data_IF_244771382906
#
_entry.id   IF_244771382906
#
_cell.length_a   1.000
_cell.length_b   1.000
_cell.length_c   1.000
_cell.angle_alpha   90.00
_cell.angle_beta   90.00
_cell.angle_gamma   90.00
#
_symmetry.space_group_name_H-M   'P 1'
#
loop_
_entity.id
_entity.type
_entity.pdbx_description
1 polymer ?
#
# COMPACT_ATOMS: atom_id res chain seq x y z
N UNK A 1 -10.42 13.50 22.69
CA UNK A 1 -11.24 14.31 22.20
C UNK A 1 -11.01 13.96 21.05
N UNK A 2 -11.81 13.92 20.34
CA UNK A 2 -12.19 14.19 18.75
C UNK A 2 -12.34 15.61 18.14
N UNK A 3 -11.60 15.56 17.12
CA UNK A 3 -11.40 17.31 16.37
C UNK A 3 -11.61 16.95 14.62
N UNK A 4 -12.57 17.77 14.54
CA UNK A 4 -12.80 17.90 13.24
C UNK A 4 -12.26 18.86 12.17
N UNK A 5 -11.18 18.61 11.30
CA UNK A 5 -10.73 19.37 10.36
C UNK A 5 -10.85 19.64 9.39
N UNK A 6 -12.45 19.31 8.96
CA UNK A 6 -13.31 19.69 7.77
C UNK A 6 -13.86 20.75 7.68
N UNK A 7 -13.89 21.62 8.99
CA UNK A 7 -14.98 22.74 9.81
C UNK A 7 -14.62 23.79 8.32
N UNK A 8 -15.45 24.72 8.13
CA UNK A 8 -14.80 25.87 7.42
C UNK A 8 -14.02 26.46 8.06
N UNK A 9 -13.15 27.26 7.30
CA UNK A 9 -11.54 28.29 8.33
C UNK A 9 -11.75 27.22 9.48
N UNK A 10 -11.24 26.22 9.55
CA UNK A 10 -10.51 25.60 10.40
C UNK A 10 -9.33 25.56 10.15
N UNK A 11 -8.02 25.70 10.80
CA UNK A 11 -6.41 24.93 10.46
C UNK A 11 -6.02 24.78 12.10
N UNK A 12 -5.54 23.22 11.69
CA UNK A 12 -4.47 22.61 12.56
C UNK A 12 -3.40 23.62 13.31
N UNK A 13 -2.69 24.55 12.71
CA UNK A 13 -1.72 25.47 12.54
C UNK A 13 -2.64 26.07 14.24
N UNK A 14 -3.85 26.92 13.53
CA UNK A 14 -4.31 27.83 14.75
C UNK A 14 -4.03 27.39 16.37
N UNK A 15 -5.01 25.76 15.90
CA UNK A 15 -5.41 24.91 16.84
C UNK A 15 -4.25 24.25 17.73
N UNK A 16 -2.99 24.21 17.56
CA UNK A 16 -2.08 22.64 17.53
C UNK A 16 -1.18 22.81 18.96
N UNK A 17 -1.52 23.63 19.81
CA UNK A 17 -1.17 24.14 21.30
C UNK A 17 -2.30 23.44 22.05
N UNK A 18 -3.44 23.28 21.66
CA UNK A 18 -4.75 22.43 22.17
C UNK A 18 -4.54 21.34 22.27
N UNK A 19 -4.05 20.77 20.70
CA UNK A 19 -4.17 19.74 20.18
C UNK A 19 -2.87 18.46 20.82
N UNK A 20 -1.66 19.32 21.35
CA UNK A 20 -0.75 18.40 21.42
C UNK A 20 -0.17 19.60 23.11
N UNK A 21 -1.54 19.78 24.02
CA UNK A 21 -0.87 20.31 25.01
C UNK A 21 -0.61 19.36 26.47
N UNK A 22 -0.73 19.68 27.56
CA UNK A 22 0.12 18.73 28.49
C UNK A 22 -0.61 17.62 28.71
N UNK A 23 -1.87 17.65 28.20
CA UNK A 23 -2.54 16.31 28.79
C UNK A 23 -2.93 15.45 28.06
N UNK A 24 -2.42 15.47 26.75
CA UNK A 24 -2.50 15.16 25.43
C UNK A 24 -0.93 13.81 25.69
N UNK A 25 -1.31 12.52 25.66
CA UNK A 25 -1.08 10.91 25.55
C UNK A 25 -0.71 10.78 24.61
N UNK A 26 -1.19 11.06 23.16
CA UNK A 26 -0.82 10.11 21.66
C UNK A 26 -2.02 11.15 21.08
N UNK A 27 -1.58 11.28 19.71
CA UNK A 27 -2.23 12.16 18.83
C UNK A 27 -2.45 10.93 17.55
N UNK A 28 -3.64 10.63 16.86
CA UNK A 28 -4.47 9.98 16.19
C UNK A 28 -4.60 10.72 14.83
N UNK A 29 -4.38 10.50 13.68
CA UNK A 29 -4.21 11.43 12.75
C UNK A 29 -3.06 12.60 12.24
N UNK A 30 -2.99 13.49 11.46
CA UNK A 30 -4.50 14.00 10.63
C UNK A 30 -4.46 13.10 9.55
N UNK A 31 -5.85 13.87 8.67
CA UNK A 31 -5.94 12.98 7.34
C UNK A 31 -5.29 13.69 6.33
N UNK A 32 -5.11 15.09 6.84
CA UNK A 32 -4.42 16.04 5.68
C UNK A 32 -3.03 16.23 5.54
N UNK A 33 -2.38 15.53 4.69
CA UNK A 33 -0.92 15.37 4.39
C UNK A 33 -0.33 17.05 4.99
N UNK A 34 -0.29 18.15 4.23
CA UNK A 34 0.12 19.27 4.85
C UNK A 34 0.13 19.52 6.46
N UNK A 35 -1.14 19.49 7.36
CA UNK A 35 -1.11 19.32 8.87
C UNK A 35 -0.41 18.23 9.09
N UNK A 36 0.05 16.90 8.43
CA UNK A 36 0.73 15.75 8.90
C UNK A 36 2.05 16.18 9.64
N UNK A 37 2.77 17.26 8.41
CA UNK A 37 4.76 17.67 8.86
C UNK A 37 4.52 17.93 10.22
N UNK A 38 3.32 19.49 10.17
CA UNK A 38 3.43 20.30 11.55
C UNK A 38 3.07 19.78 12.65
N UNK A 39 2.19 18.62 12.94
CA UNK A 39 1.84 18.54 13.91
C UNK A 39 3.38 16.53 14.15
N UNK A 40 3.85 16.57 13.25
CA UNK A 40 4.63 15.47 13.20
C UNK A 40 6.27 16.30 14.33
N UNK A 41 5.74 17.30 14.17
CA UNK A 41 7.19 18.33 14.68
C UNK A 41 6.77 18.42 15.69
N UNK A 42 5.99 19.01 16.02
CA UNK A 42 5.23 19.24 17.14
C UNK A 42 5.05 18.14 18.33
N UNK A 43 4.79 16.87 17.44
CA UNK A 43 4.44 16.27 18.70
C UNK A 43 5.92 15.38 18.77
N UNK A 44 6.79 15.52 18.36
CA UNK A 44 8.62 15.45 18.56
C UNK A 44 9.10 16.04 19.82
N UNK A 45 9.20 17.21 19.32
CA UNK A 45 9.27 18.33 21.04
C UNK A 45 8.39 17.79 22.06
N UNK A 46 7.50 17.54 22.29
CA UNK A 46 6.72 17.42 23.08
C UNK A 46 7.10 15.91 23.68
N UNK A 47 7.70 15.13 22.96
CA UNK A 47 7.63 13.50 23.02
C UNK A 47 5.96 12.71 23.25
N UNK A 48 5.16 13.68 22.88
CA UNK A 48 3.64 12.54 22.66
C UNK A 48 4.13 11.71 21.03
N UNK A 49 3.41 10.96 21.56
CA UNK A 49 3.46 10.04 20.18
C UNK A 49 1.92 10.00 19.27
N UNK A 50 2.52 10.37 18.01
CA UNK A 50 1.44 10.49 16.84
C UNK A 50 1.29 9.33 15.50
N UNK A 51 -0.05 8.79 15.35
CA UNK A 51 -0.14 7.71 14.63
C UNK A 51 -0.61 8.54 13.50
N UNK A 52 -0.26 8.10 12.59
CA UNK A 52 -0.81 8.59 11.01
C UNK A 52 -1.10 6.82 10.71
N UNK A 53 -2.30 7.19 10.41
CA UNK A 53 -3.66 5.33 10.27
C UNK A 53 -3.47 5.39 8.34
N UNK A 54 -3.22 6.86 7.80
CA UNK A 54 -3.69 6.69 6.11
C UNK A 54 -2.25 7.17 5.06
N UNK A 55 -1.97 8.58 5.95
CA UNK A 55 -0.36 8.93 5.23
C UNK A 55 0.71 8.28 5.63
N UNK A 56 1.10 8.15 4.12
CA UNK A 56 3.21 7.72 3.65
C UNK A 56 3.52 8.46 3.81
N UNK A 57 4.85 8.49 4.96
CA UNK A 57 6.07 9.68 4.40
C UNK A 57 7.06 9.00 5.14
N UNK A 58 8.23 8.51 4.35
CA UNK A 58 9.61 7.95 4.82
C UNK A 58 10.21 9.35 5.12
N UNK A 59 9.91 10.19 4.88
CA UNK A 59 10.63 11.58 5.68
C UNK A 59 10.62 11.52 6.96
N UNK A 60 9.21 11.04 7.16
CA UNK A 60 8.55 11.87 8.86
C UNK A 60 9.04 10.72 9.87
N UNK A 61 9.41 9.51 9.60
CA UNK A 61 10.21 8.07 10.16
C UNK A 61 11.25 8.97 10.71
N UNK A 62 11.82 9.30 9.85
CA UNK A 62 13.20 9.79 9.92
C UNK A 62 13.44 10.02 11.62
N UNK A 63 14.74 9.77 12.06
CA UNK A 63 14.87 10.27 13.68
C UNK A 63 13.97 10.48 14.29
N UNK A 64 12.99 10.19 14.27
CA UNK A 64 11.66 10.03 15.22
C UNK A 64 11.08 9.09 15.56
N UNK A 65 10.98 8.70 16.53
CA UNK A 65 10.48 7.76 17.22
C UNK A 65 8.99 7.81 18.00
N UNK A 66 8.86 9.17 17.67
CA UNK A 66 7.22 9.40 18.17
C UNK A 66 6.53 9.27 16.58
N UNK A 67 6.78 9.10 15.57
CA UNK A 67 6.24 9.31 14.87
C UNK A 67 5.86 7.45 14.09
N UNK A 68 4.58 7.08 14.25
CA UNK A 68 4.47 5.67 13.89
C UNK A 68 2.69 6.02 12.79
N UNK A 69 3.76 4.94 11.54
CA UNK A 69 3.05 4.98 10.74
C UNK A 69 2.29 3.48 10.32
N UNK A 70 1.00 3.48 10.19
CA UNK A 70 0.21 2.27 10.54
C UNK A 70 0.03 1.68 8.65
N UNK A 71 0.09 2.64 7.91
CA UNK A 71 -0.23 2.34 6.69
C UNK A 71 0.58 2.13 5.67
N UNK A 72 1.17 0.95 4.98
CA UNK A 72 2.23 0.32 4.09
C UNK A 72 2.62 1.31 2.85
N UNK A 73 3.79 1.81 3.12
CA UNK A 73 4.08 2.76 2.08
C UNK A 73 4.34 1.76 0.67
N UNK A 74 4.37 2.47 -0.42
CA UNK A 74 4.67 1.91 -2.12
C UNK A 74 5.60 0.46 -2.08
N UNK A 75 6.91 1.20 -1.40
CA UNK A 75 7.98 -0.22 -0.98
C UNK A 75 7.40 -1.65 -0.78
N UNK A 76 6.48 -1.20 -0.04
CA UNK A 76 6.07 -2.57 0.65
C UNK A 76 4.69 -3.22 0.16
N UNK A 77 3.92 -2.75 -0.67
CA UNK A 77 3.36 -3.14 -1.68
C UNK A 77 4.24 -3.97 -2.59
N UNK A 78 4.99 -3.47 -3.28
CA UNK A 78 5.97 -3.96 -4.40
C UNK A 78 6.64 -5.54 -4.01
N UNK A 79 7.51 -4.92 -2.45
CA UNK A 79 7.34 -6.41 -1.82
C UNK A 79 6.48 -7.53 -1.74
N UNK A 80 5.58 -6.93 -1.51
CA UNK A 80 4.64 -8.23 -1.13
C UNK A 80 4.03 -8.68 -2.61
N UNK A 81 3.92 -7.94 -3.91
CA UNK A 81 3.92 -8.56 -5.25
C UNK A 81 5.11 -9.14 -5.25
N UNK A 82 6.23 -8.73 -4.91
CA UNK A 82 7.03 -10.01 -5.51
C UNK A 82 7.29 -10.79 -4.89
N UNK A 83 6.59 -10.80 -3.27
CA UNK A 83 6.67 -12.32 -2.64
C UNK A 83 5.88 -13.03 -2.93
N UNK A 84 4.55 -12.60 -3.33
CA UNK A 84 3.42 -13.36 -3.88
C UNK A 84 3.67 -14.14 -5.33
N UNK A 85 4.45 -13.27 -6.02
CA UNK A 85 5.04 -14.13 -7.31
C UNK A 85 5.96 -14.90 -7.33
N UNK A 86 7.06 -14.96 -6.80
CA UNK A 86 7.99 -15.74 -5.85
C UNK A 86 7.27 -17.20 -5.79
N UNK A 87 6.23 -16.78 -4.68
CA UNK A 87 5.72 -18.07 -3.93
C UNK A 87 4.89 -18.50 -5.39
N UNK A 88 4.65 -17.88 -6.31
CA UNK A 88 3.49 -19.13 -7.38
C UNK A 88 4.04 -18.99 -8.17
N UNK A 89 4.88 -18.51 -9.00
CA UNK A 89 5.91 -19.12 -10.33
C UNK A 89 7.35 -19.52 -9.81
N UNK A 90 8.05 -19.95 -11.27
CA UNK A 90 9.56 -20.25 -11.16
C UNK A 90 9.93 -18.99 -12.04
N UNK A 91 11.60 -18.92 -12.16
CA UNK A 91 12.06 -17.77 -12.48
C UNK A 91 11.99 -17.83 -14.48
N UNK A 92 11.72 -16.43 -14.54
CA UNK A 92 11.41 -15.98 -15.89
C UNK A 92 10.04 -16.56 -16.45
N UNK A 93 9.49 -17.32 -15.87
CA UNK A 93 7.68 -17.62 -15.74
C UNK A 93 6.89 -15.76 -15.66
N UNK A 94 7.33 -15.25 -15.29
CA UNK A 94 6.51 -13.69 -14.40
C UNK A 94 7.73 -12.43 -14.89
N UNK A 95 6.66 -11.71 -15.51
CA UNK A 95 7.50 -10.59 -16.47
C UNK A 95 6.88 -9.05 -16.01
N UNK A 96 7.87 -8.23 -15.78
CA UNK A 96 7.33 -6.96 -15.07
C UNK A 96 7.02 -5.87 -16.36
N UNK A 97 6.13 -5.53 -16.71
CA UNK A 97 6.07 -4.52 -17.83
C UNK A 97 5.81 -3.30 -17.33
N UNK A 98 6.23 -2.42 -18.01
CA UNK A 98 6.44 -0.41 -17.60
C UNK A 98 6.76 -0.25 -19.23
N UNK A 99 6.52 1.35 -18.76
CA UNK A 99 7.29 2.31 -19.60
C UNK A 99 9.08 1.81 -19.66
N UNK A 100 9.60 2.49 -20.34
CA UNK A 100 11.43 2.49 -20.01
C UNK A 100 11.40 3.66 -19.57
N UNK A 101 11.76 3.89 -18.30
CA UNK A 101 12.08 5.17 -17.75
C UNK A 101 12.98 4.76 -16.41
N UNK A 102 13.26 5.83 -15.66
CA UNK A 102 14.43 5.66 -14.35
C UNK A 102 13.15 4.93 -13.40
N UNK A 103 12.07 5.34 -13.47
CA UNK A 103 11.48 4.79 -12.52
C UNK A 103 10.80 3.13 -12.49
N UNK A 104 10.24 2.62 -14.06
CA UNK A 104 10.19 1.71 -13.80
C UNK A 104 11.63 0.55 -13.56
N UNK A 105 12.43 1.28 -14.10
CA UNK A 105 13.82 0.79 -13.60
C UNK A 105 14.26 0.09 -12.68
N UNK A 106 13.57 1.17 -11.67
CA UNK A 106 14.02 1.34 -10.32
C UNK A 106 13.09 -0.03 -9.11
N UNK A 107 11.95 0.04 -9.78
CA UNK A 107 10.88 -0.82 -9.35
C UNK A 107 11.54 -2.32 -9.92
N UNK A 108 11.70 -2.59 -10.95
CA UNK A 108 12.73 -3.80 -11.45
C UNK A 108 13.39 -3.96 -10.12
N UNK A 109 14.34 -3.06 -9.82
CA UNK A 109 15.30 -3.54 -8.96
C UNK A 109 15.05 -3.96 -7.43
N UNK A 110 13.78 -3.61 -7.13
CA UNK A 110 13.15 -4.19 -5.76
C UNK A 110 12.70 -5.24 -5.78
N UNK A 111 11.87 -5.16 -7.16
CA UNK A 111 11.38 -6.93 -7.27
C UNK A 111 12.61 -7.99 -7.70
N UNK A 112 13.38 -7.62 -7.69
CA UNK A 112 14.66 -8.54 -8.15
C UNK A 112 15.64 -8.89 -6.76
N UNK A 113 15.47 -7.80 -5.85
CA UNK A 113 15.78 -7.71 -4.86
C UNK A 113 15.53 -8.52 -3.58
N UNK A 114 13.66 -8.04 -3.57
CA UNK A 114 13.07 -9.38 -3.34
C UNK A 114 13.12 -10.75 -3.01
N UNK A 115 13.30 -11.16 -4.98
CA UNK A 115 13.01 -12.34 -5.05
C UNK A 115 14.85 -12.98 -4.57
N UNK A 116 15.37 -12.51 -4.89
CA UNK A 116 16.94 -12.82 -4.47
C UNK A 116 16.98 -13.08 -2.83
N UNK A 117 16.93 -12.24 -2.12
CA UNK A 117 16.30 -12.50 -0.39
C UNK A 117 15.54 -13.36 0.41
N UNK A 118 14.12 -13.62 -0.64
CA UNK A 118 13.70 -14.74 -0.56
C UNK A 118 14.12 -16.12 -0.93
N UNK A 119 14.80 -16.59 -2.14
CA UNK A 119 15.26 -17.73 -2.89
C UNK A 119 16.49 -17.61 -3.19
N UNK A 120 17.27 -16.90 -2.91
CA UNK A 120 18.74 -16.47 -3.48
C UNK A 120 19.00 -16.66 -4.81
N UNK A 121 17.62 -16.39 -5.99
CA UNK A 121 17.45 -16.42 -7.32
C UNK A 121 17.84 -15.24 -7.89
N UNK A 122 18.85 -14.98 -9.00
CA UNK A 122 19.13 -13.96 -9.23
C UNK A 122 18.13 -13.95 -10.77
N UNK A 123 17.60 -12.67 -11.28
CA UNK A 123 17.11 -12.79 -12.40
C UNK A 123 15.81 -13.67 -12.46
N UNK A 124 14.98 -13.29 -11.12
CA UNK A 124 14.00 -14.30 -11.48
C UNK A 124 12.83 -13.58 -12.07
N UNK A 125 12.75 -12.07 -12.84
CA UNK A 125 11.53 -11.47 -12.93
C UNK A 125 11.96 -11.06 -14.56
N UNK A 126 11.91 -11.32 -15.43
CA UNK A 126 12.06 -10.43 -16.95
C UNK A 126 11.32 -9.10 -16.50
N UNK A 127 11.91 -7.93 -17.78
CA UNK A 127 10.94 -6.81 -17.49
C UNK A 127 10.50 -6.72 -19.24
N UNK A 128 9.77 -6.35 -19.58
CA UNK A 128 9.34 -5.99 -20.97
C UNK A 128 8.96 -4.27 -21.21
N UNK A 129 9.23 -3.56 -22.04
CA UNK A 129 9.22 -2.01 -22.15
C UNK A 129 8.00 -1.70 -23.09
N UNK A 130 6.77 -1.18 -22.76
CA UNK A 130 5.80 -0.68 -23.55
C UNK A 130 5.83 0.62 -23.66
N UNK A 131 5.45 1.20 -24.89
CA UNK A 131 5.20 2.90 -25.31
C UNK A 131 3.57 2.90 -25.73
N UNK A 132 2.99 3.95 -25.29
CA UNK A 132 1.78 4.75 -25.67
C UNK A 132 1.66 4.14 -27.46
N UNK A 133 2.10 4.73 -28.35
CA UNK A 133 2.30 4.16 -29.83
C UNK A 133 2.28 2.42 -29.66
N UNK A 134 3.00 2.08 -29.24
CA UNK A 134 3.09 0.32 -29.19
C UNK A 134 1.62 -0.53 -28.89
N UNK A 135 1.09 0.34 -28.07
CA UNK A 135 0.22 -0.42 -27.25
C UNK A 135 -1.02 0.71 -28.24
N UNK A 136 -1.71 1.41 -29.11
CA UNK A 136 -2.36 1.86 -29.95
C UNK A 136 -2.39 1.87 -31.15
N UNK A 137 -1.25 1.85 -31.51
CA UNK A 137 -1.16 1.56 -33.03
C UNK A 137 -0.16 0.47 -33.91
N UNK A 138 0.11 -0.64 -32.81
CA UNK A 138 1.02 -1.80 -33.02
C UNK A 138 -0.34 -2.62 -33.08
N UNK A 139 -0.51 -3.88 -34.08
CA UNK A 139 -1.33 -4.92 -34.13
C UNK A 139 -1.46 -5.86 -32.60
N UNK A 140 0.20 -5.79 -32.37
CA UNK A 140 0.64 -7.35 -31.42
C UNK A 140 1.58 -6.59 -30.77
N UNK A 141 1.08 -5.59 -29.41
CA UNK A 141 1.89 -4.93 -28.46
C UNK A 141 2.77 -6.05 -27.69
N UNK A 142 2.26 -6.79 -27.66
CA UNK A 142 2.94 -8.25 -26.30
C UNK A 142 3.41 -9.51 -26.77
N UNK A 143 3.10 -9.31 -28.11
CA UNK A 143 3.42 -10.81 -29.18
C UNK A 143 4.98 -11.26 -28.97
N UNK A 144 6.29 -10.44 -28.93
CA UNK A 144 7.21 -10.67 -28.51
C UNK A 144 7.54 -11.41 -27.23
N UNK A 145 6.95 -10.93 -26.03
CA UNK A 145 6.76 -11.53 -24.99
C UNK A 145 5.96 -12.94 -24.88
N UNK A 146 5.08 -12.65 -25.25
CA UNK A 146 4.03 -14.17 -25.60
C UNK A 146 4.21 -14.75 -26.11
N UNK A 147 5.50 -15.15 -27.44
CA UNK A 147 6.33 -15.87 -27.90
C UNK A 147 7.11 -16.72 -27.04
N UNK A 148 7.48 -16.33 -26.06
CA UNK A 148 7.73 -17.14 -24.72
C UNK A 148 7.00 -18.26 -24.18
N UNK A 149 6.48 -19.88 -24.53
CA UNK A 149 5.59 -20.09 -23.72
C UNK A 149 5.66 -20.08 -22.16
N UNK A 150 6.76 -19.87 -21.67
CA UNK A 150 7.28 -19.87 -20.24
C UNK A 150 6.86 -18.66 -19.63
N UNK A 151 6.21 -17.58 -20.32
CA UNK A 151 5.74 -16.52 -19.54
C UNK A 151 3.97 -16.92 -18.90
N UNK A 152 3.64 -16.71 -17.93
CA UNK A 152 2.74 -17.22 -17.02
C UNK A 152 1.47 -16.31 -16.79
N UNK A 153 2.61 -14.98 -16.37
CA UNK A 153 1.96 -13.61 -15.37
C UNK A 153 2.75 -12.50 -15.76
N UNK A 154 2.16 -11.36 -15.55
CA UNK A 154 2.45 -10.64 -15.56
C UNK A 154 2.91 -9.06 -14.49
N UNK A 155 3.28 -8.16 -14.08
CA UNK A 155 3.19 -7.17 -13.19
C UNK A 155 3.17 -5.92 -13.63
N UNK A 156 2.01 -5.70 -13.12
CA UNK A 156 1.95 -3.87 -14.12
C UNK A 156 1.99 -3.04 -12.52
N UNK A 157 3.20 -2.57 -12.28
CA UNK A 157 3.98 -1.76 -11.08
C UNK A 157 3.20 -0.73 -10.62
N UNK A 158 2.91 0.10 -12.21
CA UNK A 158 2.17 1.30 -12.44
C UNK A 158 1.22 1.28 -10.92
N UNK A 159 1.44 2.74 -10.21
CA UNK A 159 0.36 2.96 -9.25
C UNK A 159 -0.15 4.52 -9.07
N UNK A 160 -0.02 4.98 -9.97
CA UNK A 160 -0.47 6.80 -10.29
C UNK A 160 -1.73 7.02 -11.13
N UNK A 161 -2.73 7.23 -10.49
CA UNK A 161 -3.90 7.87 -11.84
C UNK A 161 -3.39 8.27 -13.49
N UNK A 162 -2.36 8.88 -13.21
CA UNK A 162 -1.95 9.29 -14.45
C UNK A 162 -1.10 8.68 -15.64
N UNK A 163 -1.18 7.57 -15.05
CA UNK A 163 -1.05 5.79 -15.96
C UNK A 163 -2.07 5.00 -16.00
N UNK A 164 -3.11 5.94 -15.61
CA UNK A 164 -4.38 4.86 -15.64
C UNK A 164 -4.76 4.10 -17.17
N UNK A 165 -4.64 5.52 -18.22
CA UNK A 165 -5.18 5.25 -19.48
C UNK A 165 -4.01 3.79 -20.38
N UNK A 166 -2.56 3.85 -19.79
CA UNK A 166 -1.73 3.24 -20.11
C UNK A 166 -2.16 1.47 -19.74
N UNK A 167 -2.75 1.17 -18.25
CA UNK A 167 -2.96 0.18 -17.42
C UNK A 167 -3.80 -0.25 -18.37
N UNK A 168 -5.11 0.37 -18.34
CA UNK A 168 -6.41 0.03 -19.69
C UNK A 168 -5.69 -0.50 -20.84
N UNK A 169 -5.00 0.53 -21.16
CA UNK A 169 -4.48 0.11 -22.62
C UNK A 169 -3.14 -1.25 -22.31
N UNK A 170 -2.99 -1.66 -21.23
CA UNK A 170 -1.80 -3.26 -21.57
C UNK A 170 -3.20 -3.94 -20.85
N UNK A 171 -4.09 -3.60 -20.27
CA UNK A 171 -4.96 -4.87 -20.11
C UNK A 171 -5.69 -5.41 -20.99
N UNK A 172 -6.10 -4.36 -22.43
CA UNK A 172 -6.91 -4.96 -23.00
C UNK A 172 -6.22 -5.32 -24.28
N UNK A 173 -5.00 -5.32 -24.57
CA UNK A 173 -3.79 -5.38 -25.11
C UNK A 173 -3.73 -6.80 -24.72
N UNK A 174 -3.45 -6.73 -23.62
CA UNK A 174 -2.62 -8.26 -23.25
C UNK A 174 -4.34 -9.25 -23.37
N UNK A 175 -5.17 -9.23 -23.06
CA UNK A 175 -6.24 -9.76 -22.71
C UNK A 175 -6.71 -10.40 -24.13
N UNK A 176 -6.23 -8.94 -25.02
CA UNK A 176 -6.71 -9.73 -26.58
C UNK A 176 -5.50 -10.86 -27.35
N UNK A 177 -4.49 -10.48 -26.99
CA UNK A 177 -3.34 -11.05 -27.21
C UNK A 177 -2.93 -12.13 -27.07
N UNK A 178 -3.16 -12.70 -25.79
CA UNK A 178 -3.05 -13.57 -24.85
C UNK A 178 -3.96 -15.47 -25.78
N UNK A 179 -4.89 -14.63 -26.38
CA UNK A 179 -5.42 -15.83 -26.80
C UNK A 179 -5.76 -17.28 -26.17
N UNK A 180 -5.69 -18.60 -25.81
CA UNK A 180 -6.02 -19.38 -25.30
C UNK A 180 -5.11 -19.13 -23.69
N UNK A 181 -3.80 -18.57 -23.70
CA UNK A 181 -3.02 -18.60 -22.77
C UNK A 181 -3.59 -18.11 -20.99
N UNK A 182 -3.81 -19.18 -20.43
CA UNK A 182 -3.55 -18.18 -18.92
C UNK A 182 -2.72 -17.66 -18.66
N UNK A 183 -2.60 -15.93 -18.57
CA UNK A 183 -2.18 -15.03 -18.06
C UNK A 183 -2.85 -14.72 -16.34
N UNK A 184 -1.91 -14.59 -15.89
CA UNK A 184 -2.10 -13.98 -14.51
C UNK A 184 -1.71 -12.40 -14.45
N UNK A 185 -2.41 -11.58 -14.07
CA UNK A 185 -1.73 -9.97 -13.52
C UNK A 185 -1.75 -9.43 -12.73
N UNK A 186 -0.87 -9.14 -12.05
CA UNK A 186 -0.52 -8.73 -10.58
C UNK A 186 -0.57 -7.00 -10.75
N UNK A 187 -0.91 -6.00 -10.05
CA UNK A 187 -0.97 -5.08 -9.84
C UNK A 187 -0.98 -4.71 -8.84
N UNK A 188 -1.06 -2.91 -8.53
CA UNK A 188 -1.55 -1.78 -7.60
C UNK A 188 -2.92 -1.85 -7.32
N UNK A 189 -3.17 -1.26 -6.07
CA UNK A 189 -4.55 -0.28 -5.83
C UNK A 189 -5.27 0.08 -7.28
N UNK A 190 -4.63 0.87 -7.55
CA UNK A 190 -5.12 1.04 -8.85
C UNK A 190 -5.95 0.68 -9.82
N UNK A 191 -5.52 -0.89 -10.09
CA UNK A 191 -6.43 -1.62 -11.05
C UNK A 191 -7.79 -2.06 -10.42
N UNK A 192 -8.31 -1.90 -8.98
CA UNK A 192 -9.75 -1.91 -8.53
C UNK A 192 -10.35 -1.02 -8.23
N UNK A 193 -9.39 0.41 -7.72
CA UNK A 193 -10.07 1.77 -7.86
C UNK A 193 -10.24 2.47 -8.94
N UNK A 194 -10.07 2.41 -10.34
CA UNK A 194 -10.09 2.58 -11.35
C UNK A 194 -11.53 2.41 -12.06
N UNK A 195 -12.47 3.62 -12.38
CA UNK A 195 -13.55 3.33 -13.33
C UNK A 195 -13.61 2.71 -14.38
N UNK A 196 -12.03 3.27 -14.97
CA UNK A 196 -11.91 2.31 -16.53
C UNK A 196 -11.51 1.11 -16.45
N UNK A 197 -10.67 0.69 -15.49
CA UNK A 197 -10.82 -0.64 -15.38
C UNK A 197 -11.98 -1.87 -15.52
N UNK A 198 -12.28 -2.10 -16.70
CA UNK A 198 -13.23 -3.42 -16.78
C UNK A 198 -13.47 -4.49 -16.18
N UNK A 199 -14.53 -4.46 -15.30
CA UNK A 199 -14.48 -5.83 -14.73
C UNK A 199 -14.49 -7.38 -15.13
N UNK A 200 -14.53 -7.54 -16.83
CA UNK A 200 -14.27 -8.71 -17.49
C UNK A 200 -12.81 -8.61 -17.44
N UNK A 201 -11.74 -7.60 -17.28
CA UNK A 201 -10.36 -7.99 -17.42
C UNK A 201 -9.73 -8.95 -15.84
N UNK A 202 -10.61 -8.74 -14.82
CA UNK A 202 -10.32 -9.62 -13.28
C UNK A 202 -10.25 -10.93 -13.82
N UNK A 203 -11.63 -11.43 -14.44
CA UNK A 203 -11.38 -13.02 -15.03
C UNK A 203 -10.83 -13.08 -16.02
N UNK A 204 -10.54 -12.34 -16.98
CA UNK A 204 -9.92 -12.96 -18.02
C UNK A 204 -8.21 -12.63 -18.16
N UNK A 205 -7.79 -12.38 -17.19
CA UNK A 205 -6.07 -11.79 -16.67
C UNK A 205 -6.50 -12.11 -15.09
N UNK A 206 -7.13 -12.79 -14.74
CA UNK A 206 -7.09 -13.66 -13.51
C UNK A 206 -6.45 -13.06 -12.27
N UNK A 207 -6.78 -11.27 -12.31
CA UNK A 207 -6.32 -10.51 -11.76
C UNK A 207 -6.13 -10.85 -9.96
N UNK A 208 -4.62 -10.40 -9.78
CA UNK A 208 -4.05 -9.96 -8.65
C UNK A 208 -4.10 -8.63 -7.97
N UNK A 209 -4.53 -8.03 -6.94
CA UNK A 209 -4.24 -6.86 -7.14
C UNK A 209 -3.81 -6.41 -5.05
N UNK A 210 -2.20 -5.53 -5.12
CA UNK A 210 -2.18 -5.69 -3.77
C UNK A 210 -2.97 -4.58 -3.18
N UNK A 211 -3.61 -4.68 -1.46
CA UNK A 211 -4.29 -3.60 -1.22
C UNK A 211 -3.76 -3.61 0.29
N UNK A 212 -3.96 -2.17 0.76
CA UNK A 212 -3.73 -2.22 2.39
C UNK A 212 -4.60 -2.48 3.63
N UNK A 213 -5.64 -1.99 2.68
CA UNK A 213 -7.00 -2.12 3.29
C UNK A 213 -8.03 -3.42 2.07
N UNK A 214 -8.38 -4.46 2.90
CA UNK A 214 -9.48 -5.04 2.45
C UNK A 214 -10.08 -6.37 3.04
N UNK A 215 -11.63 -6.05 3.39
CA UNK A 215 -12.90 -6.28 4.42
C UNK A 215 -12.89 -8.24 3.86
N UNK A 216 -12.56 -8.86 3.90
CA UNK A 216 -13.15 -10.25 3.59
C UNK A 216 -14.72 -10.30 4.23
N UNK A 217 -15.38 -10.10 3.43
CA UNK A 217 -17.04 -10.21 3.64
C UNK A 217 -17.60 -11.26 4.06
N UNK A 218 -16.97 -12.85 3.48
CA UNK A 218 -16.99 -13.73 3.90
C UNK A 218 -16.38 -13.76 5.45
N UNK A 219 -15.52 -13.56 6.40
CA UNK A 219 -14.67 -13.80 7.70
C UNK A 219 -16.21 -13.39 8.67
N UNK A 220 -16.08 -14.71 9.25
CA UNK A 220 -17.16 -15.03 10.66
C UNK A 220 -17.18 -13.32 11.28
N UNK A 221 -15.90 -12.83 11.86
CA UNK A 221 -15.89 -11.72 12.33
C UNK A 221 -16.35 -10.95 12.32
N UNK A 222 -15.85 -10.23 10.78
CA UNK A 222 -16.52 -9.59 10.07
C UNK A 222 -17.85 -9.14 10.12
N UNK A 223 -18.53 -10.43 9.57
CA UNK A 223 -20.60 -10.53 9.96
C UNK A 223 -20.53 -10.05 11.08
N UNK A 224 -20.22 -10.82 12.03
CA UNK A 224 -20.62 -10.29 13.71
C UNK A 224 -20.39 -8.69 13.96
N UNK A 225 -19.60 -8.54 13.27
CA UNK A 225 -18.99 -6.76 13.81
C UNK A 225 -20.13 -5.55 13.09
N UNK A 226 -20.44 -6.56 11.66
CA UNK A 226 -21.65 -5.71 11.15
C UNK A 226 -22.55 -5.81 11.79
N UNK A 227 -23.23 -6.85 12.20
CA UNK A 227 -24.60 -6.63 12.64
C UNK A 227 -24.28 -6.24 14.05
N UNK A 228 -23.25 -6.17 14.89
CA UNK A 228 -23.37 -6.23 16.46
C UNK A 228 -23.36 -4.00 15.84
N UNK A 229 -22.75 -3.46 14.65
CA UNK A 229 -22.26 -2.24 14.41
C UNK A 229 -23.79 -1.32 14.20
N UNK A 230 -24.75 -2.85 12.87
CA UNK A 230 -26.39 -2.07 12.59
C UNK A 230 -27.04 -2.13 13.92
N UNK A 231 -27.30 -3.14 14.81
CA UNK A 231 -27.77 -3.45 15.85
C UNK A 231 -27.97 -1.85 16.20
N UNK A 232 -26.57 -1.68 16.92
CA UNK A 232 -26.18 -0.43 18.22
C UNK A 232 -26.28 0.95 17.34
N UNK A 233 -25.96 1.35 15.81
CA UNK A 233 -26.04 2.48 15.67
C UNK A 233 -27.10 2.30 14.23
N UNK A 234 -27.57 1.36 13.63
CA UNK A 234 -28.91 1.29 12.74
C UNK A 234 -28.44 1.68 11.11
N UNK A 235 -26.91 1.37 11.19
CA UNK A 235 -26.29 1.52 10.15
C UNK A 235 -25.20 0.53 9.77
N UNK A 236 -24.66 0.03 8.46
CA UNK A 236 -24.15 -1.20 8.09
C UNK A 236 -22.76 -0.35 8.48
N UNK A 237 -21.68 -0.67 8.99
CA UNK A 237 -20.39 0.13 9.19
C UNK A 237 -19.48 0.03 7.41
N UNK A 238 -19.15 0.99 7.12
CA UNK A 238 -18.14 1.22 6.25
C UNK A 238 -16.77 0.54 6.23
N UNK A 239 -16.10 0.73 5.48
CA UNK A 239 -14.65 -0.12 5.60
C UNK A 239 -13.53 0.49 6.48
N UNK A 240 -14.11 1.60 6.45
CA UNK A 240 -13.31 3.14 7.21
C UNK A 240 -13.38 2.59 8.82
N UNK A 241 -14.81 2.13 9.21
CA UNK A 241 -15.07 2.34 10.45
C UNK A 241 -14.40 0.74 11.32
N UNK A 242 -14.35 -0.09 10.11
CA UNK A 242 -13.69 -1.19 10.42
C UNK A 242 -12.30 -0.89 10.83
N UNK A 243 -11.34 -0.38 9.87
CA UNK A 243 -10.54 0.19 9.57
C UNK A 243 -9.73 1.06 11.13
N UNK A 244 -10.82 1.53 11.77
CA UNK A 244 -10.88 2.79 12.55
C UNK A 244 -11.01 1.94 13.83
N UNK A 245 -11.51 0.41 14.15
CA UNK A 245 -12.07 -0.20 15.00
C UNK A 245 -10.49 -1.21 15.71
N UNK A 246 -10.41 -1.59 14.52
CA UNK A 246 -8.34 -2.34 14.34
C UNK A 246 -7.55 -1.47 14.68
N UNK A 247 -7.63 -0.19 14.28
CA UNK A 247 -6.55 0.74 14.93
C UNK A 247 -6.48 1.25 16.39
N UNK A 248 -7.83 1.62 16.84
CA UNK A 248 -8.07 1.76 18.64
C UNK A 248 -7.85 0.34 19.26
N UNK A 249 -8.38 -1.02 18.74
CA UNK A 249 -8.03 -2.10 19.54
C UNK A 249 -6.65 -2.33 19.48
N UNK A 250 -5.58 -1.71 18.08
CA UNK A 250 -4.48 -2.47 18.41
C UNK A 250 -3.63 -1.12 19.58
N UNK A 251 -4.41 0.29 18.90
CA UNK A 251 -3.21 0.82 19.78
C UNK A 251 -3.95 1.11 21.68
N UNK A 252 -5.08 0.64 21.90
CA UNK A 252 -5.13 0.20 23.58
C UNK A 252 -5.00 -0.75 23.94
N UNK A 253 -5.09 -1.99 23.09
CA UNK A 253 -4.00 -3.14 23.67
C UNK A 253 -2.58 -2.82 23.99
N UNK A 254 -2.11 -2.14 23.33
CA UNK A 254 -0.60 -1.29 23.46
C UNK A 254 -0.06 -0.74 25.11
N UNK A 255 -1.23 0.13 24.44
CA UNK A 255 -1.27 1.05 26.10
C UNK A 255 -1.76 0.64 27.45
N UNK A 256 -2.44 -0.53 27.26
CA UNK A 256 -2.86 -0.83 28.43
C UNK A 256 -1.36 -2.08 29.02
N UNK A 257 -0.76 -2.46 28.22
CA UNK A 257 0.43 -3.43 28.06
C UNK A 257 1.84 -2.61 28.55
N UNK A 258 1.89 -1.72 27.93
CA UNK A 258 3.52 -0.53 27.82
C UNK A 258 3.19 0.60 28.23
N UNK A 259 1.87 0.94 28.59
CA UNK A 259 1.66 2.50 29.33
C UNK A 259 2.42 3.38 28.15
N UNK A 260 2.10 4.17 28.89
CA UNK A 260 2.69 5.66 27.84
C UNK A 260 3.94 5.31 27.02
N UNK A 261 4.82 4.91 26.96
CA UNK A 261 5.83 4.31 26.22
C UNK A 261 5.93 3.05 25.17
N UNK A 262 4.59 2.76 24.71
CA UNK A 262 4.04 1.70 24.12
C UNK A 262 4.66 1.53 22.75
N UNK A 263 5.04 3.04 22.36
CA UNK A 263 5.52 3.14 21.06
C UNK A 263 6.85 2.03 20.87
N UNK A 264 7.81 1.83 21.86
CA UNK A 264 8.78 1.39 21.89
C UNK A 264 8.79 -0.57 21.59
N UNK A 265 7.51 -0.85 22.19
CA UNK A 265 7.37 -2.24 21.91
C UNK A 265 6.31 -2.38 20.72
N UNK A 266 6.01 -1.85 19.92
CA UNK A 266 5.17 -2.12 18.80
C UNK A 266 5.88 -2.79 17.72
N UNK A 267 6.92 -3.28 18.03
CA UNK A 267 7.50 -4.46 16.96
C UNK A 267 8.02 -5.44 17.87
N UNK A 268 7.61 -5.78 18.67
CA UNK A 268 7.78 -7.23 19.78
C UNK A 268 6.84 -8.05 19.25
N UNK A 269 5.58 -7.98 18.95
CA UNK A 269 4.85 -8.96 17.93
C UNK A 269 3.87 -8.32 16.97
N UNK A 270 3.47 -9.45 15.80
CA UNK A 270 2.31 -8.90 14.95
C UNK A 270 1.13 -9.26 15.91
N UNK A 271 0.04 -8.38 15.43
CA UNK A 271 -1.11 -8.56 15.72
C UNK A 271 -2.22 -8.25 14.80
N UNK A 272 -3.06 -9.10 14.86
CA UNK A 272 -4.11 -9.42 14.00
C UNK A 272 -5.36 -9.50 14.71
N UNK A 273 -6.44 -8.45 13.80
CA UNK A 273 -7.58 -7.74 14.26
C UNK A 273 -8.28 -8.37 13.23
N UNK A 274 -9.29 -7.72 12.88
CA UNK A 274 -10.82 -8.01 12.12
C UNK A 274 -9.94 -7.97 10.78
N UNK A 275 -9.35 -6.91 10.37
CA UNK A 275 -9.51 -6.81 8.29
C UNK A 275 -7.95 -6.57 8.67
N UNK A 276 -7.39 -5.92 9.98
CA UNK A 276 -5.86 -5.81 9.51
C UNK A 276 -4.97 -6.25 10.37
N UNK A 277 -3.41 -6.58 9.75
CA UNK A 277 -2.37 -7.40 10.54
C UNK A 277 -1.34 -5.82 10.39
N UNK A 278 -1.18 -6.01 11.83
CA UNK A 278 0.04 -5.02 12.36
C UNK A 278 1.55 -5.40 12.21
N UNK A 279 1.91 -5.25 11.67
CA UNK A 279 3.44 -5.80 11.94
C UNK A 279 3.99 -4.88 11.67
N UNK A 280 4.80 -3.70 12.82
CA UNK A 280 5.21 -2.63 12.64
C UNK A 280 6.76 -2.71 13.45
N UNK A 281 7.71 -2.45 12.55
CA UNK A 281 9.27 -2.14 12.60
C UNK A 281 10.13 -0.45 12.58
N UNK A 282 10.43 -0.82 12.87
CA UNK A 282 11.49 0.02 13.81
C UNK A 282 12.10 0.91 12.19
N UNK A 283 12.45 2.12 11.69
CA UNK A 283 12.89 2.18 10.50
C UNK A 283 14.55 2.39 10.86
N UNK A 284 14.95 1.62 10.00
CA UNK A 284 16.53 1.79 10.44
C UNK A 284 17.69 3.12 9.80
N UNK A 285 18.38 3.65 10.67
CA UNK A 285 19.34 4.80 9.45
C UNK A 285 19.82 4.42 8.51
N UNK A 286 19.75 3.25 8.12
CA UNK A 286 20.47 2.63 7.28
C UNK A 286 19.50 2.65 5.75
N UNK A 287 17.81 2.21 6.11
CA UNK A 287 16.97 2.15 5.21
C UNK A 287 17.09 3.92 4.97
N UNK A 288 17.47 4.79 5.10
CA UNK A 288 17.15 6.52 4.79
C UNK A 288 18.71 6.34 3.99
N UNK A 289 19.64 5.90 3.72
CA UNK A 289 20.41 5.66 2.73
C UNK A 289 19.92 5.11 1.08
N UNK A 290 19.10 4.64 1.39
CA UNK A 290 17.85 4.58 -0.20
C UNK A 290 17.29 5.91 -0.29
N UNK A 291 18.30 7.24 -0.22
CA UNK A 291 17.85 8.96 0.27
C UNK A 291 17.58 8.74 -1.00
N UNK A 292 17.77 8.42 -2.14
CA UNK A 292 17.85 8.34 -3.54
C UNK A 292 17.13 7.20 -4.09
N UNK A 293 15.76 7.19 -3.49
CA UNK A 293 14.76 6.24 -3.92
C UNK A 293 14.08 7.14 -4.81
N UNK A 294 13.91 6.29 -6.16
CA UNK A 294 13.15 7.05 -7.25
C UNK A 294 11.68 7.26 -6.63
N UNK A 295 10.90 6.48 -5.77
CA UNK A 295 9.88 6.26 -5.48
C UNK A 295 9.75 7.12 -3.80
N UNK A 296 10.43 8.34 -4.05
CA UNK A 296 9.82 9.57 -3.29
C UNK A 296 8.72 10.44 -4.30
N UNK A 297 7.58 9.94 -3.47
CA UNK A 297 6.66 11.40 -3.64
C UNK A 297 6.62 12.35 -2.84
N UNK A 298 6.83 13.16 -3.46
CA UNK A 298 7.09 14.91 -3.40
C UNK A 298 5.37 15.01 -2.71
#
# INVERSE_FOLDING_TARGET
>A
TVIDTEIDNYKVADDLYNIVDSGTDMVIGPFERDDLKLLTEECKIRSIPLVSPWQTSTKLTKENPYYIQLNPNLKEHYVKLAETAVNMYQPGEVVIVGKNTKETNSWIKYFQQTAFDQIKTKDFFSSYFVSSDSLSTGPTAFYTMLKNPKVKAVILPQYSYTDEDLLYSCLRRLSAEKGSRNISVFGMPILFDSDKIDFDFYHALQMKVVMSDFVDENYGLIRDFRRDFLDKYGEIPEPDAIKGYDIIMYLGRNIWRNGKKFQNHLSDQVSVYLQSTFDIHKVKSEDSLIADDPLKFD
#
